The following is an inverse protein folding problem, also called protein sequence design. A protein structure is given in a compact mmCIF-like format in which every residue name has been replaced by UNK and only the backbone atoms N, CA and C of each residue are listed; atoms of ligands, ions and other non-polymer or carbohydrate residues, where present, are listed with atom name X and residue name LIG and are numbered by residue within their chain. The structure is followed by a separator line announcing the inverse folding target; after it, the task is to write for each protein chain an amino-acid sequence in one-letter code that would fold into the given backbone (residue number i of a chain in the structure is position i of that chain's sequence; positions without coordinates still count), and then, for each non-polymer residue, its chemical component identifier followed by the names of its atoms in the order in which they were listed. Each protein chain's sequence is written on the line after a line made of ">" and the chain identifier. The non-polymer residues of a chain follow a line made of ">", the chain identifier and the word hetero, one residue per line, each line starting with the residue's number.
data_IF_683415203613
#
_entry.id   IF_683415203613
#
_cell.length_a   1.000
_cell.length_b   1.000
_cell.length_c   1.000
_cell.angle_alpha   90.00
_cell.angle_beta   90.00
_cell.angle_gamma   90.00
#
_symmetry.space_group_name_H-M   'P 1'
#
loop_
_entity.id
_entity.type
_entity.pdbx_description
1 polymer ?
#
# COMPACT_ATOMS: atom_id res chain seq x y z
N UNK A 1 10.20 18.66 -15.73
CA UNK A 1 10.66 19.24 -14.24
C UNK A 1 9.74 17.56 -13.44
N UNK A 2 10.45 17.09 -13.27
CA UNK A 2 10.00 15.65 -12.92
C UNK A 2 9.80 16.35 -11.17
N UNK A 3 8.68 16.43 -10.51
CA UNK A 3 8.11 16.79 -9.74
C UNK A 3 8.58 15.47 -8.75
N UNK A 4 9.01 15.79 -7.61
CA UNK A 4 9.69 15.06 -6.80
C UNK A 4 8.44 14.84 -5.89
N UNK A 5 8.04 13.83 -6.25
CA UNK A 5 7.29 12.33 -5.38
C UNK A 5 8.21 12.61 -3.68
N UNK A 6 7.35 13.56 -3.34
CA UNK A 6 7.68 13.61 -1.79
C UNK A 6 7.15 12.45 -1.11
N UNK A 7 7.79 11.71 -0.25
CA UNK A 7 6.97 10.45 0.25
C UNK A 7 6.26 11.23 1.13
N UNK A 8 5.27 11.38 1.39
CA UNK A 8 4.59 11.48 1.78
C UNK A 8 3.48 9.38 2.24
N UNK A 9 4.41 8.92 1.95
CA UNK A 9 4.43 7.54 2.15
C UNK A 9 4.63 6.65 3.17
N UNK A 10 4.83 7.99 4.48
CA UNK A 10 4.26 7.81 6.00
C UNK A 10 2.91 8.36 6.40
N UNK A 11 2.14 8.91 6.00
CA UNK A 11 1.02 9.12 6.95
C UNK A 11 0.29 8.09 6.74
N UNK A 12 -0.39 7.58 7.83
CA UNK A 12 -1.20 6.57 8.11
C UNK A 12 -2.59 6.09 7.48
N UNK A 13 -3.22 7.28 6.77
CA UNK A 13 -4.54 7.15 6.25
C UNK A 13 -4.05 7.29 4.76
N UNK A 14 -3.04 7.96 4.01
CA UNK A 14 -2.80 7.60 2.75
C UNK A 14 -2.07 6.44 3.21
N UNK A 15 -1.49 5.38 3.61
CA UNK A 15 -1.12 4.12 3.13
C UNK A 15 -2.41 2.97 4.02
N UNK A 16 -3.75 3.39 4.24
CA UNK A 16 -4.69 2.55 4.41
C UNK A 16 -5.32 2.48 2.81
N UNK A 17 -5.40 4.25 2.44
CA UNK A 17 -6.54 4.01 1.37
C UNK A 17 -5.66 3.54 0.55
N UNK A 18 -3.62 3.55 0.17
CA UNK A 18 -3.46 2.35 -0.37
C UNK A 18 -3.81 1.07 -0.71
N UNK A 19 -3.69 0.56 0.65
CA UNK A 19 -4.45 -0.91 0.75
C UNK A 19 -5.41 -0.97 0.27
N UNK A 20 -6.35 -0.24 0.49
CA UNK A 20 -8.08 -0.22 -0.41
C UNK A 20 -8.03 -0.08 -1.13
N UNK A 21 -7.41 0.68 -1.93
CA UNK A 21 -6.93 0.15 -3.28
C UNK A 21 -6.72 -0.78 -3.68
N UNK A 22 -5.58 -1.17 -3.64
CA UNK A 22 -4.85 -2.62 -3.85
C UNK A 22 -5.73 -3.92 -3.80
N UNK A 23 -6.30 -3.79 -2.42
CA UNK A 23 -7.42 -4.81 -2.11
C UNK A 23 -7.91 -5.27 -3.39
N UNK A 24 -8.88 -3.58 -3.75
CA UNK A 24 -10.48 -3.51 -4.88
C UNK A 24 -9.30 -4.19 -6.12
N UNK A 25 -7.94 -3.95 -6.38
CA UNK A 25 -7.88 -3.95 -7.72
C UNK A 25 -7.24 -5.61 -7.25
N UNK A 26 -6.91 -6.22 -6.53
CA UNK A 26 -6.52 -8.15 -6.04
C UNK A 26 -7.61 -8.68 -6.54
N UNK A 27 -9.29 -7.96 -5.95
CA UNK A 27 -10.19 -9.40 -5.91
C UNK A 27 -10.71 -8.93 -7.81
N UNK A 28 -10.50 -7.53 -7.80
CA UNK A 28 -11.08 -7.66 -9.24
C UNK A 28 -10.07 -8.19 -10.54
N UNK A 29 -8.75 -8.41 -10.47
CA UNK A 29 -8.13 -9.44 -11.11
C UNK A 29 -7.93 -10.74 -11.18
N UNK A 30 -8.85 -11.30 -12.21
CA UNK A 30 -8.66 -13.06 -12.43
C UNK A 30 -6.84 -13.35 -13.56
N UNK A 31 -6.37 -12.23 -13.44
CA UNK A 31 -5.06 -12.96 -14.20
C UNK A 31 -4.00 -13.34 -13.01
N UNK A 32 -3.51 -14.98 -12.93
CA UNK A 32 -2.87 -14.90 -11.78
C UNK A 32 -1.92 -14.52 -11.39
N UNK A 33 -0.68 -14.50 -12.45
CA UNK A 33 0.78 -13.38 -12.34
C UNK A 33 0.42 -12.69 -11.84
N UNK A 34 -0.68 -11.52 -12.53
CA UNK A 34 -1.20 -9.95 -12.12
C UNK A 34 -1.45 -9.95 -10.42
N UNK A 35 -2.57 -10.97 -10.26
CA UNK A 35 -2.79 -11.15 -9.04
C UNK A 35 -1.42 -11.62 -7.99
N UNK A 36 -0.93 -12.49 -8.11
CA UNK A 36 -0.02 -12.91 -7.38
C UNK A 36 0.94 -11.40 -7.03
N UNK A 37 1.22 -10.44 -8.03
CA UNK A 37 2.36 -9.47 -7.86
C UNK A 37 1.47 -8.39 -7.21
N UNK A 38 -0.21 -8.36 -7.70
CA UNK A 38 -0.72 -7.32 -6.46
C UNK A 38 -0.11 -7.50 -5.43
N UNK A 39 -0.67 -8.91 -4.49
CA UNK A 39 -0.50 -9.42 -3.42
C UNK A 39 0.73 -8.94 -2.99
N UNK A 40 1.32 -9.65 -3.32
CA UNK A 40 3.01 -9.00 -2.58
C UNK A 40 2.78 -7.43 -2.48
N UNK A 41 2.62 -6.62 -3.57
CA UNK A 41 2.65 -5.03 -3.35
C UNK A 41 2.20 -4.57 -1.69
N UNK A 42 0.66 -5.63 -1.70
CA UNK A 42 -0.44 -5.24 -0.80
C UNK A 42 0.50 -5.43 0.55
N UNK A 43 0.92 -6.62 0.70
CA UNK A 43 1.60 -6.97 1.86
C UNK A 43 2.79 -6.33 2.07
N UNK A 44 3.47 -5.59 1.29
CA UNK A 44 4.42 -4.94 1.94
C UNK A 44 3.68 -3.31 2.14
N UNK A 45 2.69 -2.68 1.60
CA UNK A 45 2.03 -1.42 1.80
C UNK A 45 1.43 -1.73 3.64
N UNK A 46 0.61 -2.93 3.63
CA UNK A 46 -0.09 -3.61 5.02
C UNK A 46 1.37 -3.17 6.65
N UNK A 47 2.47 -3.85 5.77
CA UNK A 47 3.77 -3.65 6.68
C UNK A 47 3.89 -2.30 7.06
N UNK A 48 4.11 -1.69 6.00
CA UNK A 48 4.61 -0.30 5.76
C UNK A 48 3.43 0.79 7.00
N UNK A 49 2.20 0.31 6.86
CA UNK A 49 0.61 0.51 7.39
C UNK A 49 1.27 0.69 8.94
N UNK A 50 1.49 -1.10 9.31
CA UNK A 50 1.61 -1.41 10.40
C UNK A 50 2.81 -0.48 11.08
N UNK A 51 3.86 -0.53 10.52
CA UNK A 51 5.37 0.12 11.17
C UNK A 51 4.74 1.49 11.53
N UNK A 52 4.04 2.27 10.65
CA UNK A 52 3.40 3.32 10.92
C UNK A 52 2.60 3.91 11.91
N UNK A 53 1.98 2.99 12.13
CA UNK A 53 0.86 2.95 12.95
C UNK A 53 1.35 2.80 14.60
N UNK A 54 2.76 1.72 14.40
CA UNK A 54 3.10 1.50 15.89
C UNK A 54 3.94 2.67 16.04
N UNK A 55 4.30 3.47 15.51
CA UNK A 55 5.37 4.54 15.24
C UNK A 55 4.34 5.40 16.15
N UNK A 56 3.62 5.73 15.93
CA UNK A 56 2.54 6.84 16.29
C UNK A 56 2.20 6.86 17.65
N UNK A 57 2.51 5.14 18.71
CA UNK A 57 1.86 5.42 19.75
C UNK A 57 3.27 5.33 20.76
N UNK A 58 4.59 5.51 20.33
CA UNK A 58 5.79 5.88 20.82
C UNK A 58 5.79 7.46 20.92
#
# INVERSE_FOLDING_TARGET
>A
MLNSIEPGANDPLELAEQCLALITAVVKVDEAPVKESLQFILQEKMTALFIALDTTCN
#
